data_IF_215957819234
#
_entry.id   IF_215957819234
#
_cell.length_a   1.000
_cell.length_b   1.000
_cell.length_c   1.000
_cell.angle_alpha   90.00
_cell.angle_beta   90.00
_cell.angle_gamma   90.00
#
_symmetry.space_group_name_H-M   'P 1'
#
loop_
_entity.id
_entity.type
_entity.pdbx_description
1 polymer ?
#
# COMPACT_ATOMS: atom_id res chain seq x y z
N UNK A 1 -1.67 13.66 7.28
CA UNK A 1 -2.93 13.56 6.54
C UNK A 1 -2.66 12.00 6.76
N UNK A 2 -4.17 11.19 6.82
CA UNK A 2 -3.43 9.71 6.25
C UNK A 2 -5.07 8.70 5.97
N UNK A 3 -4.69 7.69 4.91
CA UNK A 3 -5.73 7.28 3.98
C UNK A 3 -5.80 5.74 4.16
N UNK A 4 -6.77 4.41 3.89
CA UNK A 4 -6.83 3.63 3.80
C UNK A 4 -6.75 3.23 2.28
N UNK A 5 -5.95 2.18 2.44
CA UNK A 5 -5.66 1.63 0.88
C UNK A 5 -6.53 -0.16 1.05
N UNK A 6 -6.84 -0.45 0.56
CA UNK A 6 -7.93 -1.54 -0.13
C UNK A 6 -7.22 -2.30 -0.96
N UNK A 7 -6.83 -3.67 -0.57
CA UNK A 7 -6.30 -4.30 -1.80
C UNK A 7 -7.74 -6.17 -1.86
N UNK A 8 -8.37 -5.85 -3.20
CA UNK A 8 -9.25 -7.12 -2.97
C UNK A 8 -8.94 -7.71 -4.43
N UNK A 9 -9.54 -9.00 -4.63
CA UNK A 9 -9.66 -9.61 -5.87
C UNK A 9 -11.26 -9.44 -6.42
N UNK A 10 -10.73 -8.88 -7.70
CA UNK A 10 -12.23 -8.87 -8.68
C UNK A 10 -12.85 -10.30 -8.90
N UNK A 11 -14.14 -10.19 -9.58
CA UNK A 11 -14.69 -11.61 -9.74
C UNK A 11 -13.85 -12.25 -11.13
N UNK A 12 -12.69 -11.72 -11.66
CA UNK A 12 -12.08 -12.04 -12.71
C UNK A 12 -10.28 -12.56 -12.33
N UNK A 13 -10.42 -12.35 -11.16
CA UNK A 13 -9.23 -12.83 -10.41
C UNK A 13 -8.32 -11.52 -10.08
N UNK A 14 -8.09 -10.56 -10.94
CA UNK A 14 -7.95 -9.45 -11.05
C UNK A 14 -7.70 -8.67 -9.49
N UNK A 15 -6.41 -8.42 -8.92
CA UNK A 15 -6.05 -7.76 -7.97
C UNK A 15 -6.13 -6.07 -8.16
N UNK A 16 -7.38 -5.70 -7.25
CA UNK A 16 -7.12 -4.03 -7.47
C UNK A 16 -6.91 -3.46 -6.12
N UNK A 17 -6.70 -2.48 -6.02
CA UNK A 17 -5.97 -1.56 -5.11
C UNK A 17 -7.02 -0.28 -5.45
N UNK A 18 -7.60 -0.17 -4.03
CA UNK A 18 -8.30 1.25 -3.98
C UNK A 18 -7.49 2.21 -3.18
N UNK A 19 -7.83 3.22 -3.01
CA UNK A 19 -6.94 4.16 -2.39
C UNK A 19 -8.37 5.49 -2.22
N UNK A 20 -8.53 5.18 -0.15
CA UNK A 20 -9.72 5.76 0.24
C UNK A 20 -9.02 7.20 0.09
N UNK A 21 -10.45 7.93 0.46
CA UNK A 21 -9.82 9.61 1.20
C UNK A 21 -9.30 9.69 2.14
N UNK A 22 -8.51 11.20 2.02
CA UNK A 22 -7.57 11.80 3.15
C UNK A 22 -8.21 11.88 4.30
N UNK A 23 -7.64 11.74 5.61
CA UNK A 23 -8.08 11.32 6.99
C UNK A 23 -7.34 12.80 7.55
N UNK A 24 -7.62 14.30 8.37
CA UNK A 24 -7.02 14.38 9.08
C UNK A 24 -5.96 13.72 10.30
N UNK A 25 -6.67 12.78 10.80
CA UNK A 25 -6.44 12.05 11.54
C UNK A 25 -5.77 10.27 11.93
N UNK A 26 -4.79 9.91 12.27
CA UNK A 26 -4.46 8.33 11.97
C UNK A 26 -5.41 7.55 12.55
N UNK A 27 -5.94 8.26 13.68
CA UNK A 27 -7.17 6.94 14.46
C UNK A 27 -8.41 6.66 13.46
N UNK A 28 -8.46 8.27 12.62
CA UNK A 28 -9.73 7.80 11.77
C UNK A 28 -9.69 7.05 10.62
N UNK A 29 -8.37 7.24 10.19
CA UNK A 29 -7.52 5.97 8.99
C UNK A 29 -7.81 4.37 9.68
N UNK A 30 -7.49 4.22 10.90
CA UNK A 30 -7.18 3.21 11.28
C UNK A 30 -8.84 2.49 11.96
N UNK A 31 -9.72 2.98 12.84
CA UNK A 31 -10.52 3.06 12.13
C UNK A 31 -11.82 2.26 11.39
N UNK A 32 -11.89 2.88 10.06
CA UNK A 32 -11.90 2.54 9.18
C UNK A 32 -10.85 1.57 7.99
N UNK A 33 -10.01 1.25 8.13
CA UNK A 33 -9.54 0.14 7.83
C UNK A 33 -10.12 -1.39 8.85
N UNK A 34 -9.90 -0.97 10.05
CA UNK A 34 -10.72 -1.90 11.00
C UNK A 34 -11.69 -2.65 10.50
N UNK A 35 -13.03 -1.48 10.32
CA UNK A 35 -14.07 -1.83 9.82
C UNK A 35 -14.21 -2.45 8.60
N UNK A 36 -13.35 -2.63 7.54
CA UNK A 36 -12.88 -3.11 5.91
C UNK A 36 -12.74 -4.39 6.59
N UNK A 37 -11.18 -4.21 7.35
CA UNK A 37 -10.96 -5.81 7.82
C UNK A 37 -12.16 -6.73 7.84
N UNK A 38 -12.77 -6.61 8.91
CA UNK A 38 -14.14 -7.18 9.80
C UNK A 38 -15.07 -7.44 8.57
N UNK A 39 -15.06 -6.64 7.26
CA UNK A 39 -16.24 -6.85 6.43
C UNK A 39 -15.35 -7.91 5.18
N UNK A 40 -13.42 -8.41 5.65
CA UNK A 40 -12.72 -9.15 4.57
C UNK A 40 -12.22 -8.46 3.88
N UNK A 41 -11.74 -7.36 3.44
CA UNK A 41 -11.18 -6.72 2.88
C UNK A 41 -9.66 -6.49 3.57
N UNK A 42 -8.44 -6.29 2.80
CA UNK A 42 -7.37 -6.49 3.39
C UNK A 42 -6.67 -4.80 2.97
N UNK A 43 -6.50 -4.34 4.07
CA UNK A 43 -6.21 -3.11 4.61
C UNK A 43 -4.77 -2.64 4.97
N UNK A 44 -4.53 -1.30 4.59
CA UNK A 44 -2.68 -0.59 5.08
C UNK A 44 -3.48 0.82 5.22
N UNK A 45 -2.93 1.25 6.37
CA UNK A 45 -2.82 2.71 6.33
C UNK A 45 -1.41 3.68 5.62
N UNK A 46 -1.99 4.78 5.09
CA UNK A 46 -0.54 5.05 4.12
C UNK A 46 -0.55 6.49 4.84
N UNK A 47 0.43 7.28 5.46
CA UNK A 47 0.70 8.80 5.80
C UNK A 47 1.01 9.39 4.81
N UNK A 48 0.56 10.42 4.77
CA UNK A 48 0.92 11.66 3.18
C UNK A 48 2.23 12.36 3.93
N UNK A 49 3.23 11.70 2.98
CA UNK A 49 4.61 12.62 3.67
C UNK A 49 5.68 11.58 4.27
N UNK A 50 5.10 10.29 4.22
CA UNK A 50 5.53 9.23 5.02
C UNK A 50 5.66 8.25 3.41
N UNK A 51 6.17 8.53 2.20
CA UNK A 51 6.36 7.72 1.45
C UNK A 51 7.10 6.63 2.15
N UNK A 52 6.73 5.80 2.11
CA UNK A 52 7.69 4.29 2.67
C UNK A 52 8.97 4.42 1.27
N UNK A 53 9.62 4.64 1.29
CA UNK A 53 10.93 4.66 0.77
C UNK A 53 11.03 3.39 0.82
N UNK A 54 10.51 2.55 0.72
CA UNK A 54 10.80 0.80 0.56
C UNK A 54 10.27 0.07 -0.75
N UNK A 55 10.21 0.42 -1.80
CA UNK A 55 10.06 0.08 -2.92
C UNK A 55 10.83 0.65 -4.12
N UNK A 56 11.69 1.78 -4.14
CA UNK A 56 12.49 2.31 -5.63
C UNK A 56 13.85 2.58 -5.17
N UNK A 57 14.43 2.68 -4.47
CA UNK A 57 15.94 2.65 -3.94
C UNK A 57 16.81 1.49 -3.73
N UNK A 58 16.49 0.67 -2.49
CA UNK A 58 17.77 -0.19 -2.45
C UNK A 58 17.41 -1.36 -3.60
N UNK A 59 15.89 -1.77 -3.83
CA UNK A 59 15.81 -2.73 -4.89
C UNK A 59 16.41 -2.30 -6.11
N UNK A 60 16.35 -1.30 -6.49
CA UNK A 60 16.74 -0.85 -7.79
C UNK A 60 18.26 -1.13 -7.94
N UNK A 61 18.92 -0.48 -6.67
CA UNK A 61 20.17 -0.97 -6.60
C UNK A 61 20.60 -2.06 -6.84
N UNK A 62 20.00 -3.17 -5.86
CA UNK A 62 20.41 -4.74 -6.31
C UNK A 62 20.17 -5.75 -7.51
N UNK A 63 19.07 -4.50 -8.02
CA UNK A 63 18.94 -5.46 -9.25
C UNK A 63 19.77 -5.17 -10.23
N UNK A 64 20.28 -3.67 -10.07
CA UNK A 64 21.05 -3.06 -11.41
C UNK A 64 22.56 -3.69 -10.70
N UNK A 65 22.76 -4.32 -9.48
CA UNK A 65 23.96 -4.91 -8.81
C UNK A 65 23.85 -6.60 -9.92
N UNK A 66 22.23 -7.35 -9.49
CA UNK A 66 22.44 -8.10 -10.42
C UNK A 66 22.32 -8.59 -11.77
N UNK A 67 21.61 -7.48 -12.36
CA UNK A 67 21.87 -7.53 -13.76
C UNK A 67 23.23 -6.84 -14.61
N UNK A 68 23.96 -5.88 -13.74
CA UNK A 68 25.63 -5.86 -14.13
C UNK A 68 26.30 -7.14 -14.27
N UNK A 69 26.02 -7.73 -13.22
CA UNK A 69 27.28 -9.06 -12.79
C UNK A 69 26.75 -10.33 -13.85
N UNK A 70 25.76 -10.00 -14.98
CA UNK A 70 25.30 -11.00 -16.10
C UNK A 70 25.61 -10.83 -17.12
N UNK A 71 26.73 -10.00 -17.43
CA UNK A 71 27.52 -9.58 -18.88
C UNK A 71 28.79 -10.07 -18.72
#
# INVERSE_FOLDING_TARGET
MHRVITRFRDRHGKIITEHGPWHPTRAEAEYWADLLEVLGYHTEVETQGEYREGAGEDQDQDLAKALSSMA
#
